data_IF_155125156598
#
_entry.id   IF_155125156598
#
_cell.length_a   1.000
_cell.length_b   1.000
_cell.length_c   1.000
_cell.angle_alpha   90.00
_cell.angle_beta   90.00
_cell.angle_gamma   90.00
#
_symmetry.space_group_name_H-M   'P 1'
#
loop_
_entity.id
_entity.type
_entity.pdbx_description
1 polymer ?
#
# COMPACT_ATOMS: atom_id res chain seq x y z
N UNK A 1 -16.79 -9.11 6.70
CA UNK A 1 -15.60 -10.02 6.38
C UNK A 1 -14.71 -9.05 6.07
N UNK A 2 -13.36 -8.65 7.15
CA UNK A 2 -12.33 -7.70 7.10
C UNK A 2 -12.24 -7.81 5.73
N UNK A 3 -11.35 -6.48 4.36
CA UNK A 3 -10.96 -6.74 3.28
C UNK A 3 -9.42 -7.10 3.71
N UNK A 4 -9.10 -7.83 2.46
CA UNK A 4 -7.83 -8.18 2.67
C UNK A 4 -6.98 -7.30 1.23
N UNK A 5 -6.78 -5.94 1.55
CA UNK A 5 -6.38 -5.46 0.00
C UNK A 5 -4.81 -5.32 -0.19
N UNK A 6 -4.46 -5.03 1.67
CA UNK A 6 -3.21 -5.03 1.87
C UNK A 6 -2.14 -6.67 1.52
N UNK A 7 -3.18 -7.26 1.78
CA UNK A 7 -2.36 -8.88 1.79
C UNK A 7 -2.84 -9.25 0.20
N UNK A 8 -3.29 -8.98 -0.26
CA UNK A 8 -3.71 -9.48 -1.64
C UNK A 8 -2.49 -8.76 -2.29
N UNK A 9 -2.38 -7.45 -2.32
CA UNK A 9 -1.49 -6.99 -3.13
C UNK A 9 0.15 -7.21 -2.66
N UNK A 10 0.37 -7.88 -1.36
CA UNK A 10 1.83 -8.59 -1.30
C UNK A 10 2.01 -9.37 -1.36
N UNK A 11 1.14 -10.48 -1.51
CA UNK A 11 0.92 -12.46 -1.99
C UNK A 11 1.12 -11.85 -3.61
N UNK A 12 -0.27 -11.24 -4.10
CA UNK A 12 0.35 -10.56 -5.43
C UNK A 12 1.72 -10.57 -5.82
N UNK A 13 2.17 -9.93 -5.51
CA UNK A 13 3.52 -9.21 -5.98
C UNK A 13 4.69 -10.14 -5.95
N UNK A 14 4.57 -11.01 -4.39
CA UNK A 14 5.08 -12.18 -4.05
C UNK A 14 5.56 -13.06 -5.08
N UNK A 15 4.42 -13.45 -5.36
CA UNK A 15 3.59 -14.56 -6.83
C UNK A 15 4.02 -13.77 -8.15
N UNK A 16 4.21 -12.93 -8.11
CA UNK A 16 5.16 -11.87 -9.29
C UNK A 16 6.49 -12.37 -9.57
N UNK A 17 7.54 -12.34 -7.84
CA UNK A 17 7.85 -12.78 -7.97
C UNK A 17 9.07 -14.16 -8.09
N UNK A 18 8.06 -14.99 -7.82
CA UNK A 18 8.37 -16.38 -8.28
C UNK A 18 8.67 -16.77 -5.94
N UNK A 19 7.74 -16.16 -5.48
CA UNK A 19 7.60 -16.31 -3.96
C UNK A 19 6.33 -17.10 -3.91
N UNK A 20 6.40 -17.67 -2.41
CA UNK A 20 7.25 -18.37 -1.95
C UNK A 20 7.84 -19.58 -2.52
N UNK A 21 9.64 -19.71 -2.35
CA UNK A 21 10.35 -20.92 -2.48
C UNK A 21 10.56 -21.81 -1.57
N UNK A 22 10.37 -22.91 -1.79
CA UNK A 22 11.04 -24.25 -1.24
C UNK A 22 12.38 -23.87 -0.16
N UNK A 23 12.18 -24.44 0.92
CA UNK A 23 13.54 -23.92 1.75
C UNK A 23 14.66 -25.14 1.69
N UNK A 24 15.26 -25.06 0.67
CA UNK A 24 16.42 -26.15 0.13
C UNK A 24 15.72 -26.76 -0.76
N UNK A 25 16.26 -27.77 -0.87
CA UNK A 25 16.05 -29.62 -2.23
C UNK A 25 15.44 -30.36 -1.46
N UNK A 26 15.42 -30.57 0.18
CA UNK A 26 14.57 -31.60 0.95
C UNK A 26 13.65 -30.86 1.83
N UNK A 27 13.08 -29.71 2.06
CA UNK A 27 12.28 -29.07 2.72
C UNK A 27 11.23 -29.09 1.44
N UNK A 28 9.88 -29.94 2.09
CA UNK A 28 8.67 -29.08 1.18
C UNK A 28 8.35 -27.90 1.68
N UNK A 29 8.76 -26.90 2.85
CA UNK A 29 8.27 -25.83 3.26
C UNK A 29 8.27 -24.77 2.25
N UNK A 30 7.41 -24.12 1.46
CA UNK A 30 7.48 -22.78 0.93
C UNK A 30 7.57 -21.55 1.98
N UNK A 31 8.52 -20.80 1.80
CA UNK A 31 9.10 -19.75 2.27
C UNK A 31 9.02 -18.57 1.48
N UNK A 32 9.15 -17.25 2.54
CA UNK A 32 9.12 -16.51 1.78
C UNK A 32 10.96 -15.49 2.58
N UNK A 33 11.66 -14.82 1.50
CA UNK A 33 12.61 -14.31 2.03
C UNK A 33 12.24 -12.85 3.02
N UNK A 34 12.51 -12.86 4.28
CA UNK A 34 12.20 -11.52 5.11
C UNK A 34 12.57 -10.50 4.56
N UNK A 35 13.57 -10.13 3.78
CA UNK A 35 14.11 -8.89 3.05
C UNK A 35 13.44 -8.60 1.66
N UNK A 36 12.47 -9.58 1.25
CA UNK A 36 11.98 -9.65 0.12
C UNK A 36 10.83 -9.12 0.42
N UNK A 37 9.98 -9.57 1.47
CA UNK A 37 8.76 -9.35 1.94
C UNK A 37 8.63 -7.91 2.85
N UNK A 38 10.02 -7.69 3.40
CA UNK A 38 10.00 -5.77 3.69
C UNK A 38 10.39 -4.96 2.31
N UNK A 39 11.18 -5.66 1.58
CA UNK A 39 10.79 -4.96 0.10
C UNK A 39 9.13 -4.97 -0.45
N UNK A 40 8.39 -5.46 -0.41
CA UNK A 40 7.06 -6.15 -1.04
C UNK A 40 6.25 -5.07 -0.50
N UNK A 41 6.39 -5.03 1.05
CA UNK A 41 5.72 -3.96 1.90
C UNK A 41 5.87 -2.38 1.61
N UNK A 42 7.38 -2.16 1.91
CA UNK A 42 7.32 -0.80 1.18
C UNK A 42 7.04 -0.53 -0.31
N UNK A 43 6.76 -1.42 -1.26
CA UNK A 43 5.93 -1.92 -2.30
C UNK A 43 4.53 -0.92 -2.47
N UNK A 44 4.07 -1.75 -1.50
CA UNK A 44 2.37 -1.19 -1.39
C UNK A 44 2.40 -0.35 -0.87
N UNK A 45 2.87 0.03 0.26
CA UNK A 45 3.09 1.56 1.17
C UNK A 45 3.10 2.51 0.08
N UNK A 46 3.90 2.61 -1.16
CA UNK A 46 4.73 3.41 -2.18
C UNK A 46 3.16 3.22 -3.31
N UNK A 47 2.84 2.04 -3.58
CA UNK A 47 1.70 1.83 -4.47
C UNK A 47 0.21 2.89 -4.01
N UNK A 48 0.49 2.53 -2.56
CA UNK A 48 -1.46 2.84 -1.65
C UNK A 48 -0.95 4.07 -1.78
N UNK A 49 -0.02 5.24 -1.20
CA UNK A 49 0.10 6.46 -1.33
C UNK A 49 0.17 6.80 -2.56
N UNK A 50 0.21 6.59 -3.40
CA UNK A 50 -0.05 6.67 -5.16
C UNK A 50 -1.13 7.15 -5.52
N UNK A 51 -2.14 5.91 -5.77
CA UNK A 51 -3.65 5.61 -5.71
C UNK A 51 -4.27 6.81 -4.99
N UNK A 52 -4.05 7.18 -3.85
CA UNK A 52 -4.05 8.04 -2.33
C UNK A 52 -4.31 9.25 -3.37
N UNK A 53 -2.45 9.84 -3.72
CA UNK A 53 -2.77 10.90 -4.39
C UNK A 53 -2.89 11.07 -5.61
N UNK A 54 -2.96 10.39 -6.45
CA UNK A 54 -3.43 10.49 -8.31
C UNK A 54 -4.36 10.38 -8.75
N UNK A 55 -5.28 8.87 -8.17
CA UNK A 55 -6.54 8.67 -8.21
C UNK A 55 -7.82 8.46 -7.06
N UNK A 56 -7.51 9.91 -6.50
CA UNK A 56 -8.87 9.86 -5.08
C UNK A 56 -9.91 9.10 -5.67
N UNK A 57 -10.51 9.23 -6.23
CA UNK A 57 -12.10 7.97 -6.71
C UNK A 57 -11.46 7.04 -6.25
N UNK A 58 -10.64 6.13 -7.22
CA UNK A 58 -9.90 4.99 -6.49
C UNK A 58 -10.33 4.41 -5.12
N UNK A 59 -9.06 5.34 -4.43
CA UNK A 59 -8.41 5.03 -3.67
C UNK A 59 -9.90 5.36 -2.38
N UNK A 60 -10.42 6.03 -2.60
CA UNK A 60 -12.09 6.06 -1.37
C UNK A 60 -12.96 5.02 -1.73
N UNK A 61 -13.34 4.30 -3.08
CA UNK A 61 -13.62 2.69 -3.58
C UNK A 61 -13.13 1.79 -2.71
N UNK A 62 -11.57 1.99 -2.54
CA UNK A 62 -10.99 0.99 -1.46
C UNK A 62 -10.79 0.82 -0.37
N UNK A 63 -11.38 2.17 0.23
CA UNK A 63 -12.03 2.46 1.60
C UNK A 63 -13.05 2.45 1.49
N UNK A 64 -14.02 2.38 0.77
CA UNK A 64 -15.88 1.98 1.02
C UNK A 64 -15.73 0.32 0.87
N UNK A 65 -14.34 -0.11 0.21
CA UNK A 65 -14.63 -1.65 0.11
C UNK A 65 -14.03 -2.06 1.67
N UNK A 66 -13.19 -1.66 2.10
CA UNK A 66 -12.80 -2.20 3.14
C UNK A 66 -13.46 -2.07 4.25
N UNK A 67 -14.20 -0.84 4.30
CA UNK A 67 -15.80 -1.16 5.25
C UNK A 67 -16.77 -1.23 4.69
N UNK A 68 -16.64 -2.30 4.14
CA UNK A 68 -18.34 -2.53 3.20
C UNK A 68 -19.26 -2.89 3.68
N UNK A 69 -19.07 -3.78 5.16
CA UNK A 69 -20.28 -4.03 6.40
C UNK A 69 -20.52 -2.60 7.29
N UNK A 70 -20.03 -1.55 6.74
CA UNK A 70 -20.99 -0.66 7.97
C UNK A 70 -21.72 -0.18 7.20
N UNK A 71 -22.83 0.30 7.68
CA UNK A 71 -23.91 1.03 7.67
C UNK A 71 -23.77 2.76 7.45
N UNK A 72 -22.95 3.18 6.23
CA UNK A 72 -22.57 4.66 5.79
C UNK A 72 -23.91 5.42 6.86
N UNK A 73 -25.02 5.42 6.91
CA UNK A 73 -25.88 6.18 6.95
C UNK A 73 -26.03 6.77 8.84
N UNK A 74 -25.34 4.91 9.57
CA UNK A 74 -25.16 5.35 11.09
C UNK A 74 -24.06 6.86 11.57
N UNK A 75 -24.73 7.36 12.76
CA UNK A 75 -23.75 7.97 13.29
C UNK A 75 -22.59 7.45 13.97
N UNK A 76 -22.40 6.42 14.15
CA UNK A 76 -21.01 5.38 14.21
C UNK A 76 -20.47 5.03 13.07
N UNK A 77 -20.85 5.24 11.66
CA UNK A 77 -19.96 4.86 10.93
C UNK A 77 -18.72 6.10 10.78
N UNK A 78 -17.66 5.57 10.09
CA UNK A 78 -16.08 6.25 9.51
C UNK A 78 -16.24 7.65 9.55
N UNK A 79 -15.97 8.28 10.02
CA UNK A 79 -15.59 9.76 9.58
C UNK A 79 -13.94 9.95 9.39
N UNK A 80 -13.89 10.11 8.26
CA UNK A 80 -12.61 10.47 7.66
C UNK A 80 -12.00 11.62 7.92
N UNK A 81 -12.81 12.60 8.61
CA UNK A 81 -11.92 13.82 8.95
C UNK A 81 -11.33 13.65 10.34
N UNK A 82 -12.06 13.03 11.65
CA UNK A 82 -11.51 12.89 13.10
C UNK A 82 -10.74 11.59 12.20
N UNK A 83 -10.82 10.66 11.38
CA UNK A 83 -9.42 9.59 11.30
C UNK A 83 -8.20 10.45 10.59
N UNK A 84 -8.49 11.52 9.66
CA UNK A 84 -7.34 11.77 9.15
C UNK A 84 -6.47 12.92 10.82
N UNK A 85 -7.43 13.43 11.07
CA UNK A 85 -6.42 14.17 12.34
C UNK A 85 -5.95 13.37 13.09
N UNK A 86 -6.75 12.63 13.69
CA UNK A 86 -5.83 11.22 14.43
C UNK A 86 -4.64 10.96 13.81
N UNK A 87 -4.95 10.59 12.42
CA UNK A 87 -3.34 10.22 11.61
C UNK A 87 -2.52 11.39 11.66
N UNK A 88 -2.58 11.91 11.61
CA UNK A 88 -2.01 13.40 11.28
C UNK A 88 -0.92 13.53 12.35
N UNK A 89 -1.91 13.71 13.52
CA UNK A 89 -1.10 13.46 15.06
C UNK A 89 0.11 12.38 14.87
N UNK A 90 -0.24 10.75 14.87
CA UNK A 90 0.74 9.77 14.79
C UNK A 90 1.76 9.99 13.96
N UNK A 91 1.38 10.56 12.76
CA UNK A 91 2.31 10.88 11.65
C UNK A 91 3.44 12.03 12.25
N UNK A 92 2.89 13.13 12.65
CA UNK A 92 3.66 14.10 13.55
C UNK A 92 4.69 13.49 14.68
N UNK A 93 4.03 12.32 15.90
CA UNK A 93 4.52 12.04 16.31
C UNK A 93 5.93 11.04 16.07
N UNK A 94 5.61 10.71 14.83
CA UNK A 94 6.78 9.46 13.75
C UNK A 94 7.49 10.38 13.25
N UNK A 95 7.94 11.96 13.00
CA UNK A 95 8.83 12.64 12.29
C UNK A 95 8.20 13.23 11.56
N UNK A 96 7.13 13.44 10.95
CA UNK A 96 6.29 14.31 10.12
C UNK A 96 7.74 14.23 8.67
N UNK A 97 7.72 12.82 8.34
CA UNK A 97 8.39 12.87 7.18
C UNK A 97 7.62 12.90 5.42
N UNK A 98 7.44 13.24 4.41
CA UNK A 98 7.71 13.45 3.33
C UNK A 98 7.50 12.19 2.55
N UNK A 99 8.33 10.84 3.09
CA UNK A 99 8.20 9.56 2.92
C UNK A 99 6.77 8.81 3.22
N UNK A 100 6.29 8.33 2.73
CA UNK A 100 4.80 7.45 3.14
C UNK A 100 5.64 5.92 3.83
N UNK A 101 6.74 5.30 3.72
CA UNK A 101 7.30 4.21 4.79
C UNK A 101 8.19 4.86 5.47
N UNK A 102 8.15 6.06 6.32
CA UNK A 102 8.81 6.82 7.19
C UNK A 102 7.37 7.15 7.86
N UNK A 103 6.29 7.31 7.57
CA UNK A 103 5.35 7.78 8.16
C UNK A 103 4.23 6.30 8.58
N UNK A 104 4.28 5.62 7.49
CA UNK A 104 3.99 4.29 8.04
C UNK A 104 4.40 3.31 9.27
N UNK A 105 5.67 3.23 8.96
CA UNK A 105 6.68 3.02 9.61
C UNK A 105 6.32 1.50 9.82
N UNK A 106 6.49 0.25 8.91
CA UNK A 106 6.00 -1.01 9.01
C UNK A 106 7.31 -1.92 9.69
N UNK A 107 6.37 -2.55 10.79
CA UNK A 107 7.40 -3.83 11.34
C UNK A 107 8.52 -4.13 9.86
N UNK A 108 9.55 -4.75 10.04
CA UNK A 108 10.40 -5.22 9.41
C UNK A 108 10.79 -6.73 9.93
N UNK A 109 10.58 -7.31 9.26
CA UNK A 109 10.42 -9.11 9.39
C UNK A 109 11.93 -9.40 9.60
N UNK A 110 12.72 -8.88 8.46
CA UNK A 110 14.08 -9.30 8.57
C UNK A 110 14.86 -8.73 9.90
N UNK A 111 14.19 -7.84 10.53
CA UNK A 111 15.41 -7.78 12.03
C UNK A 111 14.43 -8.69 12.84
N UNK A 112 13.79 -9.96 12.53
CA UNK A 112 13.09 -10.81 13.28
C UNK A 112 13.71 -12.28 13.15
N UNK A 113 13.40 -12.38 11.47
CA UNK A 113 13.77 -13.85 11.52
C UNK A 113 14.08 -13.57 9.89
N UNK A 114 15.51 -14.59 9.15
CA UNK A 114 15.45 -14.73 7.99
C UNK A 114 14.30 -14.78 6.85
N UNK A 115 13.78 -15.65 7.32
CA UNK A 115 12.45 -16.27 6.52
C UNK A 115 11.19 -15.97 7.12
N UNK A 116 10.22 -15.98 6.15
CA UNK A 116 8.70 -16.23 6.96
C UNK A 116 7.98 -17.38 6.27
N UNK A 117 6.90 -18.34 7.39
CA UNK A 117 6.83 -19.47 6.22
C UNK A 117 5.07 -18.81 5.76
N UNK A 118 4.49 -19.32 4.55
CA UNK A 118 3.29 -18.89 4.25
C UNK A 118 2.48 -19.01 5.41
N UNK A 119 2.13 -19.96 6.35
CA UNK A 119 1.83 -20.47 7.26
C UNK A 119 1.56 -18.57 8.67
N UNK A 120 2.68 -18.74 8.25
CA UNK A 120 2.93 -17.12 9.31
C UNK A 120 2.41 -16.17 8.84
N UNK A 121 2.63 -15.96 7.51
CA UNK A 121 2.10 -14.63 6.39
C UNK A 121 0.66 -14.33 6.27
N UNK A 122 0.21 -15.92 6.34
CA UNK A 122 -1.40 -15.67 6.33
C UNK A 122 -1.96 -15.71 8.33
N UNK A 123 -1.77 -15.20 8.92
CA UNK A 123 -1.59 -15.68 10.11
C UNK A 123 -2.74 -13.42 10.19
N UNK A 124 -3.78 -14.23 11.25
CA UNK A 124 -4.55 -12.69 11.49
C UNK A 124 -3.99 -12.04 11.87
N UNK A 125 -3.17 -11.84 12.55
CA UNK A 125 -2.51 -10.12 13.07
C UNK A 125 -1.50 -9.65 12.18
N UNK A 126 -0.67 -10.08 11.15
CA UNK A 126 -0.15 -10.44 9.98
C UNK A 126 -0.88 -9.43 8.85
N UNK A 127 -1.99 -10.10 8.47
CA UNK A 127 -3.04 -9.53 7.60
C UNK A 127 -3.52 -8.46 8.12
N UNK A 128 -3.86 -8.16 9.14
CA UNK A 128 -4.36 -7.16 9.70
C UNK A 128 -2.82 -5.86 9.68
N UNK A 129 -1.85 -5.82 10.12
CA UNK A 129 -0.50 -5.33 10.43
C UNK A 129 -0.82 -4.36 8.45
N UNK A 130 -0.79 -5.63 7.61
CA UNK A 130 -0.80 -5.30 6.11
C UNK A 130 -2.04 -4.64 5.52
N UNK A 131 -3.29 -4.82 6.13
CA UNK A 131 -4.41 -3.94 6.04
C UNK A 131 -4.24 -2.37 6.50
N UNK A 132 -3.79 -2.30 7.58
CA UNK A 132 -3.57 -1.42 8.22
C UNK A 132 -2.27 -0.33 7.83
N UNK A 133 -1.36 -0.96 7.31
CA UNK A 133 -0.27 -0.03 6.62
C UNK A 133 -0.81 0.47 5.01
N UNK A 134 -1.72 -0.61 4.33
CA UNK A 134 -2.12 0.10 3.00
C UNK A 134 -3.21 1.04 2.86
N UNK A 135 -4.37 0.82 4.58
CA UNK A 135 -5.01 1.79 4.85
C UNK A 135 -4.86 3.40 5.11
N UNK A 136 -3.68 3.26 5.88
CA UNK A 136 -2.66 4.44 6.44
C UNK A 136 -1.75 5.26 5.21
N UNK A 137 -1.59 4.50 4.13
CA UNK A 137 -0.99 4.86 3.01
C UNK A 137 -1.63 6.00 2.06
N UNK A 138 -2.80 5.15 1.96
CA UNK A 138 -3.86 5.37 1.33
C UNK A 138 -4.50 6.89 1.52
N UNK A 139 -4.48 6.85 2.78
CA UNK A 139 -5.00 8.26 3.34
C UNK A 139 -3.68 9.17 3.63
N UNK A 140 -2.87 8.88 4.02
CA UNK A 140 -1.86 9.84 3.38
C UNK A 140 -1.38 10.25 2.29
N UNK A 141 -1.97 9.41 1.03
CA UNK A 141 -1.59 9.79 -0.20
C UNK A 141 -2.92 11.17 -0.46
N UNK A 142 -4.19 10.98 0.39
CA UNK A 142 -4.90 11.35 0.02
C UNK A 142 -5.04 12.72 0.56
N UNK A 143 -4.90 12.68 1.52
CA UNK A 143 -4.86 14.57 1.96
C UNK A 143 -3.11 15.22 2.07
N UNK A 144 -2.18 14.01 1.64
CA UNK A 144 -0.92 14.71 1.36
C UNK A 144 -0.02 14.65 -0.28
N UNK A 145 -1.11 14.61 -1.30
CA UNK A 145 -0.83 14.57 -2.85
C UNK A 145 -0.06 15.35 -3.56
N UNK A 146 0.34 16.53 -2.77
CA UNK A 146 1.68 17.07 -3.41
C UNK A 146 2.75 16.86 -2.67
N UNK A 147 2.62 16.75 -1.67
CA UNK A 147 4.28 15.99 -1.33
C UNK A 147 4.49 14.41 -1.42
N UNK A 148 3.37 13.92 -2.08
CA UNK A 148 3.63 12.44 -2.67
C UNK A 148 4.05 12.65 -3.93
N UNK A 149 4.06 13.35 -4.84
CA UNK A 149 3.84 13.52 -6.12
C UNK A 149 5.95 14.14 -5.60
N UNK A 150 6.04 14.76 -5.11
CA UNK A 150 7.57 15.89 -4.72
C UNK A 150 8.67 14.66 -4.27
N UNK A 151 7.91 14.12 -3.30
CA UNK A 151 8.48 12.78 -2.88
C UNK A 151 8.99 11.93 -4.14
N UNK A 152 7.77 11.09 -4.75
CA UNK A 152 7.92 10.24 -5.76
C UNK A 152 9.25 11.08 -6.94
N UNK A 153 9.12 12.16 -7.70
CA UNK A 153 9.89 13.04 -8.72
C UNK A 153 11.00 12.62 -8.00
N UNK A 154 11.33 13.07 -6.82
CA UNK A 154 12.72 12.83 -6.09
C UNK A 154 13.41 12.14 -6.13
N UNK A 155 12.56 11.15 -5.32
CA UNK A 155 13.61 9.75 -4.94
C UNK A 155 13.49 8.86 -6.82
N UNK A 156 12.32 9.01 -7.72
CA UNK A 156 12.40 8.59 -9.04
C UNK A 156 13.92 9.20 -9.44
N UNK A 157 14.26 10.53 -9.89
CA UNK A 157 15.22 11.34 -10.48
C UNK A 157 16.78 10.53 -9.39
N UNK A 158 17.16 10.42 -8.24
CA UNK A 158 17.64 9.38 -7.45
C UNK A 158 18.27 8.59 -8.24
N UNK A 159 17.36 7.74 -8.03
CA UNK A 159 17.08 6.09 -8.42
C UNK A 159 17.67 6.09 -9.80
N UNK A 160 17.21 7.01 -10.73
CA UNK A 160 17.56 7.34 -12.43
C UNK A 160 19.20 7.62 -12.39
N UNK A 161 19.62 8.78 -11.44
CA UNK A 161 21.15 8.91 -11.25
C UNK A 161 21.74 8.08 -10.77
N UNK A 162 21.61 6.81 -10.03
CA UNK A 162 22.16 5.72 -9.81
C UNK A 162 22.27 4.65 -10.56
N UNK A 163 20.83 4.78 -11.42
CA UNK A 163 21.38 3.33 -12.09
C UNK A 163 22.35 2.88 -12.96
N UNK A 164 23.60 3.50 -13.24
CA UNK A 164 25.07 3.34 -13.63
C UNK A 164 25.77 2.82 -12.69
N UNK A 165 25.45 3.06 -11.19
CA UNK A 165 26.40 2.18 -10.22
C UNK A 165 24.74 1.21 -10.09
N UNK A 166 23.69 1.09 -10.19
CA UNK A 166 23.35 -0.38 -10.16
C UNK A 166 23.64 -1.44 -11.60
N UNK A 167 23.86 -1.03 -12.58
CA UNK A 167 24.13 -1.42 -13.36
C UNK A 167 26.05 -2.20 -13.59
N UNK A 168 26.73 -1.30 -13.46
CA UNK A 168 28.06 -1.53 -12.76
C UNK A 168 28.70 -2.79 -11.93
N UNK A 169 27.26 -2.68 -11.01
CA UNK A 169 27.09 -3.53 -9.65
C UNK A 169 26.87 -5.10 -10.07
N UNK A 170 26.19 -5.09 -11.57
CA UNK A 170 25.62 -6.21 -12.28
C UNK A 170 23.92 -6.59 -10.96
N UNK A 171 23.46 -5.40 -11.35
CA UNK A 171 21.80 -5.98 -10.67
C UNK A 171 21.49 -5.44 -11.83
N UNK A 172 20.41 -6.30 -12.59
CA UNK A 172 19.59 -6.38 -13.61
C UNK A 172 18.36 -5.50 -13.36
N UNK A 173 18.36 -3.96 -13.21
CA UNK A 173 17.79 -2.66 -13.22
C UNK A 173 17.90 -2.07 -14.37
N UNK A 174 16.96 -2.76 -15.79
CA UNK A 174 16.50 -1.68 -17.14
C UNK A 174 15.90 -0.50 -16.87
N UNK A 175 15.53 -0.33 -15.85
CA UNK A 175 14.75 1.47 -15.98
C UNK A 175 14.30 1.43 -14.53
N UNK A 176 14.05 2.94 -14.40
CA UNK A 176 13.24 3.14 -13.05
C UNK A 176 12.05 3.36 -13.63
N UNK A 177 11.46 2.54 -13.16
CA UNK A 177 9.31 3.30 -13.42
C UNK A 177 8.85 4.63 -13.30
N UNK A 178 8.10 5.29 -14.20
CA UNK A 178 7.45 6.39 -13.72
C UNK A 178 6.22 6.34 -12.69
N UNK A 179 5.94 7.39 -12.20
CA UNK A 179 4.87 7.72 -11.57
C UNK A 179 3.39 6.84 -12.29
N UNK A 180 3.24 7.34 -13.50
CA UNK A 180 2.29 6.45 -14.41
C UNK A 180 2.59 4.80 -15.02
N UNK A 181 3.48 4.23 -14.85
CA UNK A 181 3.99 3.48 -14.66
C UNK A 181 3.14 2.50 -13.55
N UNK A 182 3.60 3.07 -12.30
CA UNK A 182 3.77 2.95 -11.13
C UNK A 182 2.16 2.86 -10.70
N UNK A 183 1.19 3.70 -11.23
CA UNK A 183 -0.52 3.74 -11.44
C UNK A 183 -1.07 2.53 -12.02
N UNK A 184 -0.27 2.40 -13.47
CA UNK A 184 -1.01 1.39 -14.83
C UNK A 184 -0.90 0.06 -13.53
N UNK A 185 0.11 -0.38 -13.04
CA UNK A 185 0.84 -1.60 -12.44
C UNK A 185 -0.34 -1.73 -11.21
N UNK A 186 -0.92 -0.59 -10.26
CA UNK A 186 -1.19 -0.63 -9.42
C UNK A 186 -3.14 -0.49 -9.73
N UNK A 187 -3.32 -0.29 -10.47
CA UNK A 187 -4.73 -0.19 -11.48
C UNK A 187 -4.51 -1.95 -11.53
N UNK A 188 -3.40 -2.42 -12.44
CA UNK A 188 -4.12 -3.40 -12.08
C UNK A 188 -3.76 -4.42 -11.37
N UNK A 189 -3.20 -4.70 -10.46
CA UNK A 189 -3.51 -4.74 -9.36
C UNK A 189 -5.08 -5.13 -8.43
N UNK A 190 -5.27 -3.71 -8.55
CA UNK A 190 -7.25 -3.78 -8.31
C UNK A 190 -8.16 -4.22 -9.30
N UNK A 191 -7.87 -4.12 -10.79
CA UNK A 191 -8.64 -4.71 -11.44
C UNK A 191 -8.71 -6.54 -11.58
N UNK A 192 -7.29 -7.28 -10.95
CA UNK A 192 -6.74 -8.54 -10.60
C UNK A 192 -8.14 -8.86 -9.36
N UNK A 193 -7.82 -7.95 -8.40
CA UNK A 193 -8.60 -8.11 -6.89
C UNK A 193 -10.36 -8.03 -7.05
N UNK A 194 -10.82 -7.26 -8.51
CA UNK A 194 -12.13 -7.18 -8.68
C UNK A 194 -12.78 -8.18 -9.00
N UNK A 195 -11.74 -8.61 -10.45
CA UNK A 195 -12.24 -10.04 -10.91
C UNK A 195 -11.94 -11.24 -9.74
N UNK A 196 -10.60 -11.86 -9.33
CA UNK A 196 -11.13 -12.79 -8.21
C UNK A 196 -11.27 -12.97 -6.70
N UNK A 197 -11.37 -12.17 -6.32
CA UNK A 197 -12.15 -11.18 -5.05
C UNK A 197 -13.55 -11.45 -4.74
N UNK A 198 -13.94 -9.94 -5.57
CA UNK A 198 -15.22 -8.97 -5.30
C UNK A 198 -15.04 -7.33 -5.88
N UNK A 199 -16.02 -6.93 -6.75
CA UNK A 199 -16.03 -5.54 -7.12
C UNK A 199 -15.96 -4.44 -6.50
N UNK A 200 -15.08 -3.56 -6.22
CA UNK A 200 -14.86 -2.68 -5.34
C UNK A 200 -16.52 -2.06 -4.90
N UNK A 201 -16.54 -1.73 -3.75
CA UNK A 201 -17.93 -1.13 -3.02
C UNK A 201 -18.26 0.40 -4.19
N UNK A 202 -19.74 0.88 -4.56
CA UNK A 202 -19.54 2.28 -4.53
C UNK A 202 -19.19 3.99 -3.61
N UNK A 203 -18.75 4.39 -3.99
CA UNK A 203 -18.31 5.29 -2.94
C UNK A 203 -19.59 5.90 -2.01
N UNK A 204 -20.16 6.03 -1.11
CA UNK A 204 -21.01 6.53 -0.25
C UNK A 204 -21.00 7.85 -0.09
N UNK A 205 -21.89 8.50 0.14
CA UNK A 205 -22.32 10.11 0.04
C UNK A 205 -21.08 10.62 1.18
N UNK A 206 -21.70 10.03 2.29
CA UNK A 206 -20.75 10.58 3.99
C UNK A 206 -19.30 10.50 3.05
N UNK A 207 -18.76 9.69 2.62
CA UNK A 207 -17.58 9.14 2.22
C UNK A 207 -17.19 10.82 1.27
N UNK A 208 -18.26 10.93 0.33
CA UNK A 208 -17.57 11.59 -0.79
C UNK A 208 -17.58 13.14 0.08
N UNK A 209 -18.50 13.34 0.66
CA UNK A 209 -18.90 14.94 1.62
C UNK A 209 -17.83 15.36 2.63
N UNK A 210 -17.48 14.54 2.90
CA UNK A 210 -16.12 14.45 3.95
C UNK A 210 -15.07 14.62 3.27
N UNK A 211 -14.49 13.70 2.21
CA UNK A 211 -13.20 14.50 1.14
C UNK A 211 -13.39 15.49 0.46
N UNK A 212 -14.46 15.99 0.04
CA UNK A 212 -14.72 17.24 -0.46
C UNK A 212 -14.37 18.28 0.72
N UNK A 213 -14.66 18.19 2.24
CA UNK A 213 -14.40 19.11 2.89
C UNK A 213 -13.01 18.72 3.47
N UNK A 214 -12.18 18.03 3.06
CA UNK A 214 -10.97 17.88 3.15
C UNK A 214 -10.17 18.42 2.10
N UNK A 215 -10.70 18.57 1.29
CA UNK A 215 -10.08 19.21 -0.10
C UNK A 215 -9.43 18.27 -1.45
N UNK A 216 -10.12 16.80 -1.10
CA UNK A 216 -9.49 15.73 -1.69
C UNK A 216 -10.54 16.13 -3.40
N UNK A 217 -10.13 16.59 -3.92
CA UNK A 217 -10.95 16.29 -5.30
C UNK A 217 -11.08 15.29 -5.96
N UNK A 218 -12.07 14.34 -5.37
CA UNK A 218 -12.76 13.21 -5.58
C UNK A 218 -13.49 13.73 -7.13
N UNK A 219 -13.36 13.17 -8.22
CA UNK A 219 -14.32 13.67 -9.61
C UNK A 219 -15.89 13.28 -9.47
N UNK A 220 -17.10 13.87 -9.33
CA UNK A 220 -17.87 13.47 -9.59
C UNK A 220 -17.98 12.16 -10.54
#
# INVERSE_FOLDING_TARGET
MQSIFGFYYVVGLLSHMGWPRRRGLFSSEAVVDSLILDSTIDQMIDWSASIGACRPNVALQIIASMFRDMDWNSKDALDIRAETENLKKQWTERGNSNNPREIVKPVKFSKTTKVITMKQLKDKDIQHALEVYCYESLMWGLVNSDNFKNYYSTNEKRQRDQLPEYQKAGLAVDSIPTLDQILNDGEEIIRNYEKEIRPLSPIPQKLKDEALSLGIKANN
#
